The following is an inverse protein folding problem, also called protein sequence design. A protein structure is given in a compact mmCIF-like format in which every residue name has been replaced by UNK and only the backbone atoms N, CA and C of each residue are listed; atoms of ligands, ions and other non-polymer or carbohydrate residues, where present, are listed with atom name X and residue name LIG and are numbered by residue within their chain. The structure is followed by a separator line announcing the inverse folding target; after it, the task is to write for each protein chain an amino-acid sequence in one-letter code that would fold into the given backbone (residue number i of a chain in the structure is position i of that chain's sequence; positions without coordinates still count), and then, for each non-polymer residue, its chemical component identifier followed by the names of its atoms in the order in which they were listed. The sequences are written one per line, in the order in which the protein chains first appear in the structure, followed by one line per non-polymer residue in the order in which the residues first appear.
data_IF_942413382824
#
_entry.id   IF_942413382824
#
_cell.length_a   1.000
_cell.length_b   1.000
_cell.length_c   1.000
_cell.angle_alpha   90.00
_cell.angle_beta   90.00
_cell.angle_gamma   90.00
#
_symmetry.space_group_name_H-M   'P 1'
#
loop_
_entity.id
_entity.type
_entity.pdbx_description
1 polymer ?
#
# COMPACT_ATOMS: atom_id res chain seq x y z
N UNK A 1 61.45 4.23 40.46
CA UNK A 1 60.50 4.16 40.38
C UNK A 1 59.93 4.30 39.02
N UNK A 2 59.15 2.85 39.03
CA UNK A 2 58.56 2.32 37.73
C UNK A 2 57.46 2.97 37.69
N UNK A 3 57.08 4.15 36.38
CA UNK A 3 55.76 4.47 36.37
C UNK A 3 54.99 3.12 34.97
N UNK A 4 53.52 2.85 35.79
CA UNK A 4 52.89 1.59 34.86
C UNK A 4 51.66 2.83 34.57
N UNK A 5 52.34 2.85 32.84
CA UNK A 5 51.04 3.00 31.71
C UNK A 5 49.81 2.04 31.72
N UNK A 6 48.81 2.44 32.23
CA UNK A 6 48.01 1.40 32.06
C UNK A 6 46.86 2.26 30.81
N UNK A 7 47.27 1.24 29.63
CA UNK A 7 46.56 1.56 28.48
C UNK A 7 45.06 1.39 28.52
N UNK A 8 44.47 2.21 28.46
CA UNK A 8 42.91 1.80 28.61
C UNK A 8 42.45 1.25 27.43
N UNK A 9 42.34 -0.08 26.48
CA UNK A 9 41.57 -0.31 25.80
C UNK A 9 39.79 -0.36 25.92
N UNK A 10 39.67 1.04 24.89
CA UNK A 10 38.32 0.81 24.81
C UNK A 10 37.71 0.22 23.56
N UNK A 11 37.15 -1.14 24.73
CA UNK A 11 36.51 -2.34 23.36
C UNK A 11 35.32 -1.33 22.34
N UNK A 12 35.41 -0.82 21.38
CA UNK A 12 34.74 -0.10 20.59
C UNK A 12 33.23 -1.59 20.46
N UNK A 13 32.35 -1.65 21.13
CA UNK A 13 31.35 -2.90 20.80
C UNK A 13 30.51 -2.28 20.25
N UNK A 14 31.69 -2.63 18.68
CA UNK A 14 30.04 -2.95 17.21
C UNK A 14 29.07 -3.66 17.83
N UNK A 15 27.71 -3.42 18.11
CA UNK A 15 26.87 -3.66 18.24
C UNK A 15 26.38 -3.78 16.64
N UNK A 16 26.26 -5.28 15.76
CA UNK A 16 25.72 -5.16 14.77
C UNK A 16 24.43 -4.82 14.49
N UNK A 17 24.38 -3.26 13.87
CA UNK A 17 23.47 -2.69 13.64
C UNK A 17 22.80 -3.79 12.65
N UNK A 18 21.92 -4.58 13.26
CA UNK A 18 21.24 -5.82 12.24
C UNK A 18 20.21 -4.82 10.94
N UNK A 19 20.94 -4.92 10.14
CA UNK A 19 20.10 -4.42 8.84
C UNK A 19 19.07 -5.00 8.63
N UNK A 20 17.63 -4.86 9.11
CA UNK A 20 16.32 -5.65 8.91
C UNK A 20 16.49 -5.97 7.57
N UNK A 21 16.20 -7.07 7.06
CA UNK A 21 16.21 -7.74 6.18
C UNK A 21 15.08 -7.27 5.13
N UNK A 22 14.63 -6.66 4.02
CA UNK A 22 13.69 -5.75 3.57
C UNK A 22 12.86 -7.39 3.30
N UNK A 23 11.53 -7.14 3.54
CA UNK A 23 10.59 -8.39 3.42
C UNK A 23 9.77 -8.35 2.42
N UNK A 24 9.98 -7.09 1.41
CA UNK A 24 9.13 -7.06 -0.04
C UNK A 24 8.83 -8.65 -0.48
N UNK A 25 9.94 -9.16 -1.10
CA UNK A 25 9.85 -10.10 -2.15
C UNK A 25 9.29 -11.38 -1.64
N UNK A 26 9.17 -11.18 0.00
CA UNK A 26 9.22 -12.74 0.77
C UNK A 26 7.25 -12.45 0.74
N UNK A 27 6.69 -11.34 1.04
CA UNK A 27 5.48 -11.01 0.92
C UNK A 27 4.30 -11.03 -0.02
N UNK A 28 4.85 -11.23 -1.40
CA UNK A 28 4.08 -11.39 -2.34
C UNK A 28 2.27 -12.28 -1.97
N UNK A 29 2.96 -13.48 -1.52
CA UNK A 29 1.47 -13.76 -1.47
C UNK A 29 0.26 -13.59 -0.19
N UNK A 30 1.06 -12.30 0.64
CA UNK A 30 -0.06 -11.37 1.47
C UNK A 30 -0.14 -10.85 0.73
N UNK A 31 0.29 -10.01 -0.32
CA UNK A 31 -0.46 -8.99 -1.53
C UNK A 31 -1.24 -9.14 -2.18
N UNK A 32 -0.89 -10.77 -2.51
CA UNK A 32 -2.17 -11.49 -3.51
C UNK A 32 -3.43 -11.60 -2.56
N UNK A 33 -3.38 -12.76 -1.49
CA UNK A 33 -4.13 -12.16 -0.63
C UNK A 33 -5.32 -11.53 -0.35
N UNK A 34 -4.57 -9.74 -0.45
CA UNK A 34 -5.14 -8.80 0.05
C UNK A 34 -5.79 -8.44 -1.15
N UNK A 35 -5.31 -8.56 -1.93
CA UNK A 35 -6.27 -8.34 -3.95
C UNK A 35 -7.53 -9.21 -3.69
N UNK A 36 -7.33 -10.43 -3.08
CA UNK A 36 -8.20 -11.63 -3.35
C UNK A 36 -9.30 -11.39 -2.25
N UNK A 37 -9.17 -11.20 -1.48
CA UNK A 37 -9.79 -10.97 0.11
C UNK A 37 -10.70 -9.51 -0.38
N UNK A 38 -10.02 -8.91 -1.15
CA UNK A 38 -10.88 -7.40 -1.78
C UNK A 38 -12.12 -7.90 -2.31
N UNK A 39 -11.88 -8.46 -3.34
CA UNK A 39 -12.68 -8.24 -4.20
C UNK A 39 -14.05 -9.87 -4.40
N UNK A 40 -13.42 -10.44 -2.94
CA UNK A 40 -14.46 -11.07 -2.62
C UNK A 40 -15.47 -10.76 -1.95
N UNK A 41 -14.71 -9.52 -0.70
CA UNK A 41 -15.69 -8.77 -0.17
C UNK A 41 -16.73 -7.90 -1.08
N UNK A 42 -15.75 -7.26 -2.00
CA UNK A 42 -16.87 -6.69 -3.17
C UNK A 42 -17.80 -7.41 -3.36
N UNK A 43 -17.17 -9.17 -3.96
CA UNK A 43 -18.80 -9.40 -4.44
C UNK A 43 -19.68 -10.12 -3.42
N UNK A 44 -19.39 -10.23 -2.46
CA UNK A 44 -20.25 -11.30 -1.38
C UNK A 44 -20.40 -10.62 -0.06
N UNK A 45 -19.58 -9.61 0.38
CA UNK A 45 -19.78 -8.63 1.47
C UNK A 45 -21.21 -7.08 1.50
N UNK A 46 -20.80 -6.94 2.54
CA UNK A 46 -21.48 -5.59 2.47
C UNK A 46 -20.76 -4.63 2.78
N UNK A 47 -21.35 -3.09 2.96
CA UNK A 47 -20.66 -1.80 3.00
C UNK A 47 -19.34 -1.85 4.30
N UNK A 48 -19.74 -2.23 5.69
CA UNK A 48 -19.34 -2.84 7.00
C UNK A 48 -18.25 -3.17 6.74
N UNK A 49 -18.01 -4.85 5.96
CA UNK A 49 -16.98 -5.87 5.32
C UNK A 49 -16.09 -4.69 4.91
N UNK A 50 -16.11 -3.67 3.80
CA UNK A 50 -15.46 -3.31 2.89
C UNK A 50 -14.66 -2.18 3.78
N UNK A 51 -15.35 -1.38 4.76
CA UNK A 51 -14.72 -0.86 5.70
C UNK A 51 -14.14 -0.75 6.55
N UNK A 52 -14.01 -2.12 7.35
CA UNK A 52 -13.52 -3.06 8.01
C UNK A 52 -12.20 -3.54 7.33
N UNK A 53 -12.44 -4.08 5.92
CA UNK A 53 -11.41 -3.88 5.29
C UNK A 53 -10.17 -2.99 5.00
N UNK A 54 -10.83 -1.90 4.68
CA UNK A 54 -10.04 -0.03 4.27
C UNK A 54 -9.24 0.08 5.52
N UNK A 55 -10.20 -0.38 6.68
CA UNK A 55 -9.09 0.57 7.97
C UNK A 55 -8.34 -0.82 8.31
N UNK A 56 -8.15 -1.81 8.28
CA UNK A 56 -6.88 -2.86 7.96
C UNK A 56 -5.87 -2.82 7.30
N UNK A 57 -6.21 -2.36 6.04
CA UNK A 57 -4.96 -2.59 4.62
C UNK A 57 -5.05 -1.38 4.12
N UNK A 58 -5.83 0.17 3.96
CA UNK A 58 -5.31 0.88 3.46
C UNK A 58 -4.24 1.95 3.78
N UNK A 59 -3.31 2.06 3.25
CA UNK A 59 -2.57 3.08 3.80
C UNK A 59 -3.07 4.38 4.29
N UNK A 60 -4.32 4.77 3.75
CA UNK A 60 -4.26 5.92 3.72
C UNK A 60 -4.98 6.15 4.54
N UNK A 61 -5.56 5.17 5.52
CA UNK A 61 -6.24 5.72 6.78
C UNK A 61 -5.18 6.28 7.71
N UNK A 62 -3.82 6.03 7.67
CA UNK A 62 -3.04 6.54 8.56
C UNK A 62 -3.45 7.67 9.16
N UNK A 63 -3.73 8.61 7.91
CA UNK A 63 -4.06 9.84 7.90
C UNK A 63 -5.46 10.30 7.93
N UNK A 64 -6.54 10.15 8.23
CA UNK A 64 -7.42 10.08 8.48
C UNK A 64 -7.77 10.97 9.66
N UNK A 65 -6.94 11.41 10.38
CA UNK A 65 -6.91 12.41 11.85
C UNK A 65 -6.66 13.68 11.17
N UNK A 66 -5.95 13.70 9.99
CA UNK A 66 -5.37 14.83 9.09
C UNK A 66 -6.82 15.57 8.51
N UNK A 67 -8.09 14.32 7.68
CA UNK A 67 -8.76 14.69 7.28
C UNK A 67 -10.21 14.71 8.03
N UNK A 68 -10.53 15.32 8.91
CA UNK A 68 -11.86 15.25 9.93
C UNK A 68 -12.86 14.93 9.13
N UNK A 69 -13.60 13.64 9.05
CA UNK A 69 -15.09 13.72 8.55
C UNK A 69 -14.45 13.73 7.01
N UNK A 70 -14.00 12.78 6.73
CA UNK A 70 -13.64 13.24 5.48
C UNK A 70 -12.74 11.53 4.63
N UNK A 71 -13.09 10.69 3.39
CA UNK A 71 -12.59 9.64 3.28
C UNK A 71 -11.62 9.51 2.46
N UNK A 72 -10.67 8.98 2.21
CA UNK A 72 -9.90 8.88 0.56
C UNK A 72 -10.71 7.73 -0.06
N UNK A 73 -10.86 8.58 -1.51
CA UNK A 73 -10.93 7.31 -2.90
C UNK A 73 -10.43 6.36 -3.35
N UNK A 74 -8.78 6.29 -3.57
CA UNK A 74 -7.28 6.32 -4.10
C UNK A 74 -7.54 7.81 -4.91
N UNK A 75 -7.87 9.00 -4.59
CA UNK A 75 -7.97 10.24 -5.59
C UNK A 75 -7.67 11.07 -4.99
N UNK A 76 -8.71 11.49 -3.95
CA UNK A 76 -8.97 12.70 -3.40
C UNK A 76 -10.02 12.02 -1.75
N UNK A 77 -9.15 13.06 -0.84
CA UNK A 77 -10.53 13.09 -0.14
C UNK A 77 -12.10 13.70 -0.12
N UNK A 78 -13.08 12.90 0.09
CA UNK A 78 -14.28 13.38 0.14
C UNK A 78 -15.26 12.76 1.37
N UNK A 79 -16.32 13.49 1.47
CA UNK A 79 -17.08 12.90 2.03
C UNK A 79 -18.02 11.76 2.26
N UNK A 80 -18.12 11.18 4.00
CA UNK A 80 -18.59 10.11 4.13
C UNK A 80 -19.61 9.09 2.87
N UNK A 81 -20.34 10.49 2.69
CA UNK A 81 -21.75 9.98 1.77
C UNK A 81 -21.24 9.58 0.49
N UNK A 82 -20.09 10.46 -0.49
CA UNK A 82 -19.95 10.74 -1.60
C UNK A 82 -18.67 9.34 -1.54
N UNK A 83 -18.28 9.04 -0.53
CA UNK A 83 -17.67 7.65 -0.16
C UNK A 83 -18.35 6.43 -0.30
N UNK A 84 -19.47 6.56 0.47
CA UNK A 84 -20.25 5.52 0.53
C UNK A 84 -21.14 5.11 -0.82
N UNK A 85 -21.63 6.01 -0.88
CA UNK A 85 -22.77 6.09 -2.58
C UNK A 85 -21.12 5.41 -4.13
N UNK A 86 -19.99 5.78 -3.70
CA UNK A 86 -19.30 5.14 -4.71
C UNK A 86 -18.61 3.83 -4.50
N UNK A 87 -18.67 3.79 -3.43
CA UNK A 87 -18.35 2.27 -3.35
C UNK A 87 -19.49 1.07 -3.18
N UNK A 88 -20.92 1.64 -2.64
CA UNK A 88 -22.12 1.30 -3.03
C UNK A 88 -22.17 0.63 -4.62
N UNK A 89 -22.39 1.78 -5.70
CA UNK A 89 -22.26 1.55 -6.58
C UNK A 89 -21.19 0.33 -7.56
N UNK A 90 -20.01 0.37 -7.06
CA UNK A 90 -19.03 -0.47 -7.37
C UNK A 90 -19.43 -1.95 -7.03
N UNK A 91 -20.14 -2.06 -5.92
CA UNK A 91 -20.18 -3.24 -5.21
C UNK A 91 -21.55 -3.60 -6.02
N UNK A 92 -22.76 -3.03 -6.47
CA UNK A 92 -23.96 -3.15 -7.09
C UNK A 92 -23.37 -3.90 -8.51
N UNK A 93 -22.39 -3.07 -9.14
CA UNK A 93 -21.77 -3.39 -10.54
C UNK A 93 -21.16 -5.13 -10.51
N UNK A 94 -20.05 -5.11 -9.34
CA UNK A 94 -19.94 -6.51 -9.15
C UNK A 94 -20.24 -7.47 -8.78
N UNK A 95 -21.66 -7.33 -8.00
CA UNK A 95 -22.91 -8.47 -7.52
C UNK A 95 -23.44 -8.24 -8.83
N UNK A 96 -23.85 -7.74 -9.48
CA UNK A 96 -24.81 -7.71 -10.78
C UNK A 96 -24.07 -8.60 -11.90
N UNK A 97 -22.66 -8.50 -11.67
CA UNK A 97 -21.97 -9.34 -12.71
C UNK A 97 -21.70 -8.57 -14.19
N UNK A 98 -22.19 -7.09 -14.12
CA UNK A 98 -21.22 -5.77 -14.75
C UNK A 98 -19.96 -6.36 -14.55
N UNK A 99 -19.27 -6.22 -13.76
CA UNK A 99 -18.04 -6.02 -13.09
C UNK A 99 -17.25 -7.54 -12.97
N UNK A 100 -16.71 -7.96 -13.47
CA UNK A 100 -16.53 -9.38 -13.24
C UNK A 100 -14.56 -9.46 -12.88
N UNK A 101 -13.97 -9.45 -11.61
CA UNK A 101 -12.91 -9.92 -11.56
C UNK A 101 -12.32 -11.26 -12.32
N UNK A 102 -11.26 -11.09 -13.18
CA UNK A 102 -10.69 -11.93 -14.45
C UNK A 102 -9.18 -12.63 -13.65
N UNK A 103 -9.00 -12.40 -12.85
CA UNK A 103 -7.62 -12.25 -11.40
C UNK A 103 -6.64 -11.25 -12.00
N UNK A 104 -5.45 -11.20 -11.06
CA UNK A 104 -4.40 -10.27 -10.63
C UNK A 104 -3.37 -11.06 -10.92
N UNK A 105 -2.35 -9.86 -11.77
CA UNK A 105 -1.12 -10.36 -11.54
C UNK A 105 0.01 -9.36 -11.05
N UNK A 106 0.71 -9.44 -10.10
CA UNK A 106 2.16 -8.92 -9.19
C UNK A 106 3.24 -9.12 -10.51
N UNK A 107 3.88 -8.18 -10.85
CA UNK A 107 5.22 -7.90 -11.53
C UNK A 107 6.18 -7.94 -10.58
N UNK A 108 7.73 -7.84 -11.43
CA UNK A 108 8.73 -7.48 -10.40
C UNK A 108 8.95 -6.09 -9.47
N UNK A 109 9.18 -6.39 -8.78
CA UNK A 109 9.68 -4.82 -7.53
C UNK A 109 9.92 -3.48 -8.40
N UNK A 110 9.43 -2.65 -8.28
CA UNK A 110 10.49 -1.80 -9.38
C UNK A 110 10.92 -0.95 -8.07
N UNK A 111 10.64 -0.78 -6.55
CA UNK A 111 11.38 -0.22 -5.74
C UNK A 111 11.09 -1.22 -4.67
N UNK A 112 12.01 -0.91 -4.01
CA UNK A 112 12.14 -1.65 -2.01
C UNK A 112 13.26 -0.70 -1.60
N UNK A 113 12.64 -0.49 -0.52
CA UNK A 113 13.13 0.31 0.38
C UNK A 113 12.93 0.51 1.32
N UNK A 114 13.56 1.49 2.45
CA UNK A 114 13.28 1.82 3.94
C UNK A 114 13.02 3.21 3.97
N UNK A 115 12.01 3.83 4.09
CA UNK A 115 11.22 5.36 4.18
C UNK A 115 10.83 5.87 5.20
N UNK A 116 10.93 7.10 5.90
CA UNK A 116 10.10 7.48 7.08
C UNK A 116 8.68 6.86 6.92
N UNK A 117 7.82 6.32 6.06
CA UNK A 117 6.69 5.84 5.74
C UNK A 117 7.17 3.83 6.62
N UNK A 118 8.00 3.39 6.75
CA UNK A 118 8.05 2.19 6.88
C UNK A 118 9.03 1.95 5.78
N UNK A 119 8.96 0.30 5.68
CA UNK A 119 9.62 -0.62 4.75
C UNK A 119 8.64 0.10 3.29
N UNK A 120 8.47 0.36 2.15
CA UNK A 120 7.92 0.43 1.00
C UNK A 120 8.21 -0.81 -0.19
N UNK A 121 6.97 -0.84 -1.18
CA UNK A 121 7.47 -1.74 -1.85
C UNK A 121 6.63 -1.18 -2.76
N UNK A 122 7.09 -0.96 -4.48
CA UNK A 122 6.56 -0.53 -5.38
C UNK A 122 6.40 -1.43 -6.22
N UNK A 123 4.89 -2.03 -6.64
CA UNK A 123 4.91 -3.22 -7.48
C UNK A 123 3.54 -2.76 -8.55
N UNK A 124 3.96 -3.09 -9.70
CA UNK A 124 3.57 -2.94 -10.60
C UNK A 124 2.06 -4.16 -10.54
N UNK A 125 0.64 -3.89 -10.88
CA UNK A 125 0.05 -4.69 -10.49
C UNK A 125 -1.17 -4.72 -11.58
N UNK A 126 -1.13 -5.58 -12.36
CA UNK A 126 -2.06 -5.93 -13.68
C UNK A 126 -3.65 -6.36 -12.79
N UNK A 127 -4.62 -5.87 -13.50
CA UNK A 127 -6.02 -6.48 -12.83
C UNK A 127 -6.47 -6.83 -13.94
N UNK A 128 -7.10 -7.82 -13.88
CA UNK A 128 -8.02 -8.35 -15.52
C UNK A 128 -9.26 -8.14 -15.01
N UNK A 129 -10.64 -7.60 -15.57
CA UNK A 129 -11.91 -7.44 -15.56
C UNK A 129 -12.38 -7.68 -16.89
N UNK A 130 -13.53 -8.24 -16.39
CA UNK A 130 -15.31 -8.38 -17.75
C UNK A 130 -15.54 -7.66 -17.49
N UNK A 131 -16.14 -6.13 -18.29
CA UNK A 131 -16.35 -5.33 -17.88
C UNK A 131 -17.73 -5.04 -19.07
N UNK A 132 -19.38 -5.28 -18.36
CA UNK A 132 -20.25 -5.52 -19.46
C UNK A 132 -20.02 -6.82 -20.90
N UNK A 133 -19.41 -8.05 -20.47
CA UNK A 133 -18.96 -8.37 -21.21
C UNK A 133 -17.45 -8.55 -22.01
N UNK A 134 -16.90 -7.70 -22.08
CA UNK A 134 -15.59 -7.08 -22.46
C UNK A 134 -14.49 -6.69 -21.73
N UNK A 135 -13.38 -7.76 -22.14
CA UNK A 135 -11.98 -7.43 -21.36
C UNK A 135 -11.30 -6.42 -20.69
N UNK A 136 -10.71 -5.95 -19.91
CA UNK A 136 -10.66 -4.29 -19.67
C UNK A 136 -9.26 -4.69 -18.97
N UNK A 137 -8.22 -4.16 -18.89
CA UNK A 137 -6.75 -4.28 -18.48
C UNK A 137 -6.78 -3.51 -17.73
N UNK A 138 -6.54 -3.06 -16.42
CA UNK A 138 -5.84 -1.91 -15.54
C UNK A 138 -4.65 -2.74 -15.07
N UNK A 139 -4.00 -1.30 -15.22
CA UNK A 139 -2.30 -1.88 -15.11
C UNK A 139 -2.00 -0.31 -14.22
N UNK A 140 -1.12 -0.75 -12.50
CA UNK A 140 -1.46 0.56 -11.88
C UNK A 140 -0.04 -0.20 -10.89
N UNK A 141 0.52 1.04 -10.83
CA UNK A 141 1.44 0.70 -8.99
C UNK A 141 0.69 0.25 -8.31
N UNK A 142 0.92 -0.89 -7.36
CA UNK A 142 0.15 -0.62 -6.04
C UNK A 142 2.00 -0.39 -4.56
N UNK A 143 1.54 0.33 -4.09
CA UNK A 143 2.79 0.88 -3.17
C UNK A 143 2.27 0.15 -1.58
N UNK A 144 2.84 -1.28 -1.50
CA UNK A 144 2.78 -1.89 0.19
C UNK A 144 3.92 -1.74 1.07
N UNK A 145 3.32 -0.76 2.18
CA UNK A 145 3.99 -0.11 3.16
C UNK A 145 4.20 -1.23 4.59
N UNK A 146 4.98 -1.56 5.27
CA UNK A 146 4.97 -2.54 6.21
C UNK A 146 5.19 -1.20 7.54
N UNK A 147 4.76 -1.20 8.29
CA UNK A 147 5.36 -0.54 9.50
C UNK A 147 6.15 -1.42 10.44
N UNK A 148 7.63 -1.05 10.47
CA UNK A 148 8.61 -1.72 11.31
C UNK A 148 8.54 -1.93 12.37
N UNK A 149 7.48 -1.56 13.11
CA UNK A 149 7.42 -2.07 14.39
C UNK A 149 6.17 -2.97 14.81
N UNK A 150 5.18 -3.06 14.25
CA UNK A 150 4.42 -3.79 14.09
C UNK A 150 4.46 -4.84 12.91
N UNK A 151 5.14 -4.79 11.96
CA UNK A 151 4.86 -5.38 10.98
C UNK A 151 3.92 -5.88 10.34
N UNK A 152 2.84 -4.99 10.44
CA UNK A 152 1.58 -4.91 9.42
C UNK A 152 2.16 -4.27 8.41
N UNK A 153 1.22 -4.45 7.18
CA UNK A 153 1.36 -4.38 5.77
C UNK A 153 0.29 -3.62 5.63
N UNK A 154 0.52 -2.34 5.29
CA UNK A 154 -0.87 -1.61 4.00
C UNK A 154 -0.63 -1.29 2.79
N UNK A 155 -1.98 -1.45 1.76
CA UNK A 155 -1.32 -0.90 0.22
C UNK A 155 -2.19 0.55 0.03
N UNK A 156 -1.59 1.15 -0.83
CA UNK A 156 -1.68 2.48 -1.61
C UNK A 156 -1.70 1.99 -3.24
N UNK A 157 -3.17 1.86 -3.81
CA UNK A 157 -2.89 1.97 -5.04
C UNK A 157 -2.63 3.23 -5.62
N UNK A 158 -1.84 3.06 -6.27
CA UNK A 158 -1.30 4.27 -7.43
C UNK A 158 -2.28 5.00 -8.32
N UNK A 159 -2.79 6.46 -8.28
CA UNK A 159 -2.81 7.02 -9.38
C UNK A 159 -2.28 8.33 -9.75
N UNK A 160 -2.49 8.92 -10.84
CA UNK A 160 -1.90 10.27 -11.41
C UNK A 160 -2.73 11.05 -10.74
N UNK A 161 -4.01 10.82 -10.47
CA UNK A 161 -5.03 11.89 -10.06
C UNK A 161 -4.94 12.00 -8.40
N UNK A 162 -3.96 11.62 -8.11
CA UNK A 162 -3.71 12.04 -6.11
C UNK A 162 -2.75 13.24 -6.68
N UNK A 163 -2.92 14.30 -5.68
CA UNK A 163 -2.65 15.53 -5.64
C UNK A 163 -0.94 15.48 -5.19
N UNK A 164 -0.34 16.38 -5.60
CA UNK A 164 0.84 15.83 -5.34
C UNK A 164 1.43 16.44 -3.51
N UNK A 165 0.19 17.17 -2.87
CA UNK A 165 0.03 17.70 -1.35
C UNK A 165 0.06 16.05 -0.86
N UNK A 166 -0.82 15.36 -1.61
CA UNK A 166 -1.76 13.74 -0.74
C UNK A 166 -0.41 13.05 -0.92
N UNK A 167 0.27 12.66 -2.08
CA UNK A 167 1.16 11.85 -2.17
C UNK A 167 2.09 12.30 -1.06
N UNK A 168 2.61 13.50 -1.51
CA UNK A 168 4.02 14.19 -0.15
C UNK A 168 3.61 13.81 1.07
N UNK A 169 1.89 14.04 1.61
CA UNK A 169 1.85 13.80 3.39
C UNK A 169 1.81 12.11 3.27
N UNK A 170 1.48 11.20 1.98
CA UNK A 170 1.81 10.17 2.45
C UNK A 170 3.17 9.31 2.44
N UNK A 171 4.15 10.02 1.56
CA UNK A 171 5.61 9.83 1.54
C UNK A 171 6.23 10.70 1.22
N UNK A 172 6.50 11.55 2.42
CA UNK A 172 7.27 12.95 2.32
C UNK A 172 8.83 12.75 1.73
N UNK A 173 9.66 11.20 1.66
CA UNK A 173 10.73 11.20 1.62
C UNK A 173 11.07 10.09 0.32
N UNK A 174 9.49 10.15 -0.47
CA UNK A 174 9.62 8.87 -1.71
C UNK A 174 10.53 9.51 -2.53
N UNK A 175 11.47 8.54 -3.41
CA UNK A 175 12.63 8.82 -4.22
C UNK A 175 12.20 9.54 -5.34
N UNK A 176 12.50 10.91 -6.04
CA UNK A 176 12.45 11.18 -7.34
C UNK A 176 12.84 10.70 -8.79
N UNK A 177 13.90 9.80 -8.86
CA UNK A 177 14.13 9.04 -9.56
C UNK A 177 12.71 7.61 -9.76
N UNK A 178 11.91 7.34 -9.23
CA UNK A 178 11.40 6.34 -9.14
C UNK A 178 9.69 6.76 -9.46
N UNK A 179 10.20 6.71 -11.23
CA UNK A 179 8.80 7.53 -12.31
C UNK A 179 7.38 6.39 -11.89
N UNK A 180 6.39 7.07 -11.28
CA UNK A 180 5.04 6.37 -10.65
C UNK A 180 4.12 6.97 -12.57
N UNK A 181 4.60 7.49 -13.12
CA UNK A 181 3.35 8.25 -14.02
C UNK A 181 3.03 7.13 -15.29
N UNK A 182 4.16 6.38 -15.35
CA UNK A 182 3.50 4.98 -16.27
C UNK A 182 3.94 3.77 -16.04
N UNK A 183 3.34 2.39 -15.94
CA UNK A 183 3.15 1.31 -15.85
C UNK A 183 4.10 0.78 -17.10
N UNK A 184 5.54 0.33 -16.92
CA UNK A 184 6.07 -0.57 -18.12
C UNK A 184 5.87 -1.97 -18.08
#
# INVERSE_FOLDING_TARGET
MKKIFIFWVSFISCFPVYAQELQCSKNYPLFEKMMEDKMMIMKNGNFEEVLRFKDKYAYSTLFDSKHLGKMFTGVKWVSPEEYADRVKRVMDDVKSGFIVDDGNKLFPIKYNGILSAGEVCVIPVEARFMINGKEKLDRKYTIYVRNLKTNQWRSLIYSDYISKDDFNEFFPDFPNDIDLSKVD
#
